data_IF_498322832005
#
_entry.id   IF_498322832005
#
_cell.length_a   1.000
_cell.length_b   1.000
_cell.length_c   1.000
_cell.angle_alpha   90.00
_cell.angle_beta   90.00
_cell.angle_gamma   90.00
#
_symmetry.space_group_name_H-M   'P 1'
#
loop_
_entity.id
_entity.type
_entity.pdbx_description
1 polymer ?
#
# COMPACT_ATOMS: atom_id res chain seq x y z
N UNK A 1 -6.32 -9.98 5.79
CA UNK A 1 -4.08 -10.07 5.31
C UNK A 1 -4.30 -10.55 3.97
N UNK A 2 -3.18 -10.10 3.63
CA UNK A 2 -2.90 -9.93 1.92
C UNK A 2 -1.22 -10.42 2.37
N UNK A 3 -0.75 -10.27 0.87
CA UNK A 3 0.59 -10.86 0.50
C UNK A 3 0.68 -9.66 -0.09
N UNK A 4 2.27 -8.80 0.44
CA UNK A 4 2.52 -7.85 -0.08
C UNK A 4 4.15 -7.99 -0.81
N UNK A 5 4.46 -7.64 -2.38
CA UNK A 5 5.45 -8.09 -3.05
C UNK A 5 6.27 -6.66 -3.11
N UNK A 6 7.34 -6.34 -2.55
CA UNK A 6 7.60 -5.59 -2.93
C UNK A 6 9.35 -5.33 -3.48
N UNK A 7 9.53 -4.51 -4.54
CA UNK A 7 10.95 -4.21 -5.45
C UNK A 7 11.42 -2.73 -5.57
N UNK A 8 12.35 -2.02 -5.64
CA UNK A 8 12.87 -0.67 -5.91
C UNK A 8 14.14 -0.45 -7.18
N UNK A 9 14.22 0.32 -8.09
CA UNK A 9 15.02 0.79 -8.37
C UNK A 9 15.59 2.03 -7.94
N UNK A 10 15.07 2.63 -7.24
CA UNK A 10 15.46 4.17 -6.26
C UNK A 10 17.03 3.82 -5.39
N UNK A 11 17.33 5.30 -5.53
CA UNK A 11 18.45 5.58 -5.82
C UNK A 11 18.68 5.16 -3.86
N UNK A 12 17.80 5.88 -3.29
CA UNK A 12 18.27 5.90 -1.84
C UNK A 12 17.66 4.55 -0.91
N UNK A 13 17.82 4.25 -0.15
CA UNK A 13 17.49 3.05 0.86
C UNK A 13 15.93 3.12 1.36
N UNK A 14 14.91 2.45 1.03
CA UNK A 14 13.85 3.01 1.43
C UNK A 14 13.47 2.45 2.88
N UNK A 15 13.08 2.76 4.03
CA UNK A 15 12.81 2.48 5.16
C UNK A 15 11.25 2.04 5.06
N UNK A 16 10.92 1.04 5.92
CA UNK A 16 10.05 0.50 5.99
C UNK A 16 9.87 0.62 7.48
N UNK A 17 8.05 0.00 8.09
CA UNK A 17 7.45 -0.49 8.90
C UNK A 17 5.82 -1.07 9.01
N UNK A 18 6.74 -2.46 9.55
CA UNK A 18 5.25 -3.01 10.13
C UNK A 18 5.07 -3.54 11.27
N UNK A 19 3.57 -3.72 11.78
CA UNK A 19 3.62 -4.62 12.79
C UNK A 19 4.38 -5.62 13.66
N UNK A 20 5.20 -6.53 12.87
CA UNK A 20 6.28 -7.63 12.90
C UNK A 20 7.84 -7.05 12.77
N UNK A 21 7.90 -5.90 12.05
CA UNK A 21 9.47 -5.96 11.85
C UNK A 21 9.52 -4.71 11.34
N UNK A 22 10.73 -4.33 11.50
CA UNK A 22 11.04 -2.40 10.57
C UNK A 22 12.45 -3.34 10.12
N UNK A 23 12.66 -2.30 8.83
CA UNK A 23 13.98 -2.22 7.84
C UNK A 23 13.88 -1.29 6.81
N UNK A 24 15.02 -1.54 5.74
CA UNK A 24 14.77 -0.87 4.45
C UNK A 24 14.72 -1.87 3.05
N UNK A 25 14.23 -1.56 2.56
CA UNK A 25 14.92 -1.98 0.91
C UNK A 25 15.72 -1.07 0.31
N UNK A 26 16.57 -1.25 -0.67
CA UNK A 26 17.34 -0.91 -1.03
C UNK A 26 18.00 -1.84 -2.75
N UNK A 27 17.99 -0.63 -3.98
CA UNK A 27 18.68 -0.86 -5.22
C UNK A 27 19.28 -2.07 -5.32
N UNK A 28 18.52 -3.24 -6.28
CA UNK A 28 19.84 -4.56 -6.09
C UNK A 28 19.03 -5.52 -5.29
N UNK A 29 18.52 -5.06 -4.00
CA UNK A 29 17.85 -6.10 -3.33
C UNK A 29 16.94 -7.43 -3.93
N UNK A 30 16.69 -8.71 -3.68
CA UNK A 30 15.76 -9.72 -4.36
C UNK A 30 14.65 -8.74 -3.72
N UNK A 31 13.51 -9.05 -4.56
CA UNK A 31 11.97 -8.49 -4.42
C UNK A 31 11.65 -9.31 -3.20
N UNK A 32 11.52 -8.73 -2.02
CA UNK A 32 10.68 -8.74 -0.72
C UNK A 32 9.32 -9.13 -0.48
N UNK A 33 8.96 -10.46 0.10
CA UNK A 33 7.50 -10.91 0.09
C UNK A 33 7.10 -10.85 1.87
N UNK A 34 5.83 -10.36 1.90
CA UNK A 34 5.27 -10.04 2.93
C UNK A 34 3.97 -10.81 3.32
N UNK A 35 3.90 -12.14 3.63
CA UNK A 35 2.89 -12.51 3.70
C UNK A 35 1.85 -12.69 5.30
N UNK A 36 0.45 -12.63 5.01
CA UNK A 36 -0.25 -12.49 5.95
C UNK A 36 -0.17 -10.91 6.99
N UNK A 37 -0.01 -9.55 6.01
CA UNK A 37 0.31 -8.51 6.02
C UNK A 37 -0.87 -7.73 6.71
N UNK A 38 -1.10 -6.74 7.69
CA UNK A 38 -2.00 -5.65 8.04
C UNK A 38 -1.60 -4.63 7.42
N UNK A 39 -1.45 -3.28 8.49
CA UNK A 39 -0.71 -1.95 8.05
C UNK A 39 0.83 -2.41 7.87
N UNK A 40 1.11 -1.56 6.72
CA UNK A 40 2.40 -1.22 6.67
C UNK A 40 2.92 0.18 5.99
N UNK A 41 4.08 1.10 6.22
CA UNK A 41 4.57 1.80 5.93
C UNK A 41 5.90 1.80 5.19
N UNK A 42 6.00 2.94 3.95
CA UNK A 42 6.89 2.57 3.48
C UNK A 42 7.58 4.07 3.18
N UNK A 43 9.00 4.85 3.22
CA UNK A 43 9.21 6.21 3.04
C UNK A 43 9.99 5.89 1.66
N UNK A 44 9.91 7.19 0.83
CA UNK A 44 10.49 6.92 -0.24
C UNK A 44 11.33 8.63 0.13
N UNK A 45 12.68 8.46 0.69
CA UNK A 45 13.48 9.74 0.63
C UNK A 45 12.87 10.58 -0.12
N UNK A 46 12.68 12.13 -0.28
CA UNK A 46 12.56 13.51 -1.08
C UNK A 46 11.34 12.98 -1.97
N UNK A 47 10.62 12.06 -1.68
CA UNK A 47 9.46 11.64 -2.61
C UNK A 47 8.07 11.32 -1.91
N UNK A 48 8.13 10.78 -0.61
CA UNK A 48 7.07 11.27 0.55
C UNK A 48 6.81 9.69 0.72
N UNK A 49 5.89 9.23 0.89
CA UNK A 49 5.54 8.35 2.04
C UNK A 49 4.14 7.32 2.11
N UNK A 50 4.52 6.12 1.51
CA UNK A 50 2.89 5.28 1.18
C UNK A 50 2.82 4.96 2.54
N UNK A 51 1.27 4.57 2.32
CA UNK A 51 0.86 3.98 3.68
C UNK A 51 -0.47 2.48 2.81
N UNK A 52 -0.40 1.92 3.56
CA UNK A 52 -1.03 0.68 3.24
C UNK A 52 -1.69 0.03 4.94
N UNK A 53 -2.80 0.15 4.84
CA UNK A 53 -3.76 0.81 5.66
C UNK A 53 -4.86 -0.47 5.67
N UNK A 54 -4.90 -1.79 6.93
CA UNK A 54 -5.95 -2.87 6.28
C UNK A 54 -7.26 -2.36 7.13
N UNK A 55 -8.19 -2.45 5.75
CA UNK A 55 -9.68 -1.64 6.25
C UNK A 55 -10.62 -2.95 6.11
N UNK A 56 -10.08 -4.39 6.18
CA UNK A 56 -10.88 -5.33 5.55
C UNK A 56 -12.59 -5.30 5.53
N UNK A 57 -13.56 -5.70 6.24
CA UNK A 57 -14.90 -5.30 5.20
C UNK A 57 -15.09 -4.17 5.11
N UNK A 58 -14.79 -2.86 5.17
CA UNK A 58 -14.68 -1.13 5.07
C UNK A 58 -14.96 -1.04 3.76
N UNK A 59 -16.19 -0.67 3.19
CA UNK A 59 -15.96 -0.25 1.70
C UNK A 59 -15.53 1.62 1.11
N UNK A 60 -14.87 2.16 0.52
CA UNK A 60 -14.78 2.97 0.64
C UNK A 60 -15.09 3.41 -0.97
N UNK A 61 -15.06 2.60 -2.22
CA UNK A 61 -15.82 2.80 -3.54
C UNK A 61 -17.02 1.32 -3.35
N UNK A 62 -17.68 2.30 -3.99
CA UNK A 62 -19.38 1.28 -4.33
C UNK A 62 -19.20 0.40 -4.96
N UNK A 63 -17.90 -0.43 -5.83
CA UNK A 63 -18.44 -1.17 -6.60
C UNK A 63 -17.60 -2.35 -6.83
N UNK A 64 -16.85 -2.87 -5.88
CA UNK A 64 -16.13 -4.23 -5.88
C UNK A 64 -17.22 -4.75 -4.74
N UNK A 65 -17.35 -6.30 -5.21
CA UNK A 65 -18.53 -7.25 -4.14
C UNK A 65 -17.49 -7.97 -3.25
N UNK A 66 -15.64 -7.29 -3.26
CA UNK A 66 -15.17 -8.51 -2.60
C UNK A 66 -14.91 -8.15 -1.07
N UNK A 67 -14.67 -8.79 -0.25
CA UNK A 67 -14.75 -8.72 1.36
C UNK A 67 -13.85 -8.33 2.07
N UNK A 68 -12.46 -8.16 1.34
CA UNK A 68 -11.21 -7.53 2.24
C UNK A 68 -10.91 -6.35 1.27
N UNK A 69 -10.32 -5.46 2.12
CA UNK A 69 -9.46 -4.54 1.16
C UNK A 69 -8.43 -3.86 1.84
N UNK A 70 -8.09 -3.40 1.53
CA UNK A 70 -6.88 -1.98 1.60
C UNK A 70 -6.72 -1.16 1.14
N UNK A 71 -6.52 0.28 2.15
CA UNK A 71 -6.56 1.79 1.80
C UNK A 71 -4.82 2.03 1.40
N UNK A 72 -4.81 2.64 0.54
CA UNK A 72 -3.45 3.21 -0.59
C UNK A 72 -3.16 4.65 -0.13
N UNK A 73 -2.39 5.22 0.27
CA UNK A 73 -2.09 6.37 0.35
C UNK A 73 -1.07 7.14 0.04
N UNK A 74 -0.61 7.68 -1.14
CA UNK A 74 0.84 8.08 -1.48
C UNK A 74 0.42 9.89 -1.61
N UNK A 75 1.28 10.48 -1.72
CA UNK A 75 1.16 11.89 -1.75
C UNK A 75 -0.34 12.86 -2.48
N UNK A 76 -1.34 12.47 -1.72
CA UNK A 76 -2.83 12.97 -2.13
C UNK A 76 -3.48 12.21 -2.31
N UNK A 77 -3.24 11.22 -3.15
CA UNK A 77 -3.58 10.13 -3.96
C UNK A 77 -3.97 8.73 -3.03
N UNK A 78 -5.64 8.74 -2.68
CA UNK A 78 -5.78 7.41 -2.46
C UNK A 78 -6.33 6.09 -3.61
N UNK A 79 -5.87 5.23 -3.04
CA UNK A 79 -6.48 4.15 -4.22
C UNK A 79 -7.35 3.12 -3.05
N UNK A 80 -8.29 2.47 -3.25
CA UNK A 80 -8.86 1.40 -2.47
C UNK A 80 -8.47 -0.16 -3.59
N UNK A 81 -7.57 -0.73 -2.84
CA UNK A 81 -7.42 -2.29 -3.14
C UNK A 81 -8.51 -3.07 -2.79
N UNK A 82 -9.44 -4.11 -3.36
CA UNK A 82 -10.10 -5.11 -2.76
C UNK A 82 -9.88 -6.35 -3.66
N UNK A 83 -10.02 -7.44 -2.52
CA UNK A 83 -10.06 -9.09 -2.99
C UNK A 83 -10.37 -9.77 -2.11
N UNK A 84 -10.56 -11.01 -2.27
CA UNK A 84 -10.93 -12.36 -1.80
C UNK A 84 -9.56 -12.93 -2.00
N UNK A 85 -10.08 -14.18 -0.61
CA UNK A 85 -8.96 -14.95 0.03
C UNK A 85 -7.77 -14.42 -0.09
N UNK A 86 -6.23 -14.96 -0.57
CA UNK A 86 -5.18 -14.41 0.18
C UNK A 86 -4.74 -13.45 -1.03
N UNK A 87 -5.19 -12.27 -0.92
CA UNK A 87 -5.00 -11.03 -1.81
C UNK A 87 -3.66 -10.93 -2.34
N UNK A 88 -2.66 -10.57 -3.39
CA UNK A 88 -1.62 -10.52 -3.67
C UNK A 88 -1.37 -9.12 -4.12
N UNK A 89 -0.58 -8.45 -3.68
CA UNK A 89 -0.51 -6.96 -3.86
C UNK A 89 1.02 -6.39 -4.02
N UNK A 90 1.51 -5.86 -5.53
CA UNK A 90 2.69 -5.45 -5.97
C UNK A 90 3.07 -4.38 -6.19
N UNK A 91 3.92 -3.19 -5.26
CA UNK A 91 4.38 -2.27 -5.13
C UNK A 91 6.14 -2.31 -5.51
N UNK A 92 6.24 -1.78 -6.61
CA UNK A 92 7.28 -1.01 -7.16
C UNK A 92 7.99 0.25 -6.75
N UNK A 93 8.70 0.33 -6.51
CA UNK A 93 9.49 1.91 -6.62
C UNK A 93 10.50 2.13 -7.79
N UNK A 94 9.83 2.91 -8.47
CA UNK A 94 10.88 3.30 -9.58
C UNK A 94 11.97 4.28 -9.44
N UNK A 95 13.33 4.14 -10.22
CA UNK A 95 14.05 5.44 -10.25
C UNK A 95 13.90 6.57 -9.83
N UNK A 96 12.84 7.11 -10.55
CA UNK A 96 12.02 8.45 -9.79
C UNK A 96 11.45 8.32 -8.25
N UNK A 97 11.25 7.59 -7.72
CA UNK A 97 10.75 7.96 -6.59
C UNK A 97 8.94 7.59 -6.65
N UNK A 98 8.48 7.25 -7.98
CA UNK A 98 7.54 7.05 -8.27
C UNK A 98 7.14 5.73 -7.96
N UNK A 99 5.55 5.39 -6.93
CA UNK A 99 5.05 4.57 -6.66
C UNK A 99 4.13 3.63 -8.02
N UNK A 100 4.40 2.88 -8.26
CA UNK A 100 3.80 1.40 -9.02
C UNK A 100 3.02 0.27 -8.10
N UNK A 101 1.65 0.26 -8.47
CA UNK A 101 0.79 -0.25 -7.73
C UNK A 101 0.14 -1.77 -9.13
N UNK A 102 0.15 -2.89 -8.72
CA UNK A 102 -0.78 -4.01 -9.30
C UNK A 102 -0.58 -5.22 -8.17
N UNK A 103 -2.08 -5.58 -8.79
CA UNK A 103 -2.52 -6.71 -7.62
C UNK A 103 -3.42 -7.94 -8.33
N UNK A 104 -3.69 -8.61 -7.67
CA UNK A 104 -4.62 -9.81 -8.15
C UNK A 104 -5.97 -8.98 -7.35
N UNK A 105 -6.98 -8.68 -7.97
CA UNK A 105 -8.19 -8.36 -7.13
C UNK A 105 -8.65 -6.63 -8.13
N UNK A 106 -9.17 -5.91 -7.18
CA UNK A 106 -9.93 -4.50 -8.02
C UNK A 106 -9.26 -3.56 -7.13
N UNK A 107 -8.36 -2.84 -7.64
CA UNK A 107 -7.75 -1.02 -7.30
C UNK A 107 -8.76 -0.33 -8.30
N UNK A 108 -9.05 0.35 -7.60
CA UNK A 108 -9.86 2.48 -7.58
C UNK A 108 -9.54 2.82 -7.02
N UNK A 109 -8.79 4.33 -8.13
CA UNK A 109 -8.86 5.50 -7.13
C UNK A 109 -9.86 6.07 -6.18
N UNK A 110 -9.97 6.48 -5.09
CA UNK A 110 -10.70 7.24 -4.49
C UNK A 110 -10.37 8.10 -4.05
N UNK A 111 -11.52 9.21 -3.69
CA UNK A 111 -11.32 10.35 -3.20
C UNK A 111 -11.75 10.65 -1.60
N UNK A 112 -10.70 10.47 -0.79
CA UNK A 112 -11.70 10.96 0.38
C UNK A 112 -10.83 12.11 0.84
N UNK A 113 -11.92 12.88 2.30
CA UNK A 113 -11.75 14.21 2.26
C UNK A 113 -10.51 14.07 3.53
N UNK A 114 -9.78 14.95 3.24
CA UNK A 114 -8.34 15.48 3.93
C UNK A 114 -8.98 15.48 5.74
N UNK A 115 -10.01 15.96 6.36
CA UNK A 115 -10.90 15.61 7.36
C UNK A 115 -12.32 15.25 7.55
N UNK A 116 -12.56 14.60 8.42
CA UNK A 116 -13.85 14.66 8.76
C UNK A 116 -14.50 15.42 9.84
N UNK A 117 -15.20 16.41 9.92
CA UNK A 117 -15.80 17.12 11.00
C UNK A 117 -16.53 16.11 11.86
N UNK A 118 -16.97 15.69 12.65
CA UNK A 118 -17.71 15.67 13.40
C UNK A 118 -18.36 16.31 14.67
N UNK A 119 -19.27 16.74 14.43
CA UNK A 119 -20.45 17.42 15.33
C UNK A 119 -21.00 16.81 16.57
N UNK A 120 -20.29 17.34 17.68
CA UNK A 120 -21.32 16.25 19.08
C UNK A 120 -22.59 16.72 19.48
#
# INVERSE_FOLDING_TARGET
MYTLKIQTQYYDPLPYHSAKENGSFHKGMPQASFKNLGNFRLAIPGAGEIHLIDIGERKLAGFSRATWGVLIRYQGEECEYRYEGGGELSLNVNDLGQVEISGHGSLVQVDLPAFILKKS
#
